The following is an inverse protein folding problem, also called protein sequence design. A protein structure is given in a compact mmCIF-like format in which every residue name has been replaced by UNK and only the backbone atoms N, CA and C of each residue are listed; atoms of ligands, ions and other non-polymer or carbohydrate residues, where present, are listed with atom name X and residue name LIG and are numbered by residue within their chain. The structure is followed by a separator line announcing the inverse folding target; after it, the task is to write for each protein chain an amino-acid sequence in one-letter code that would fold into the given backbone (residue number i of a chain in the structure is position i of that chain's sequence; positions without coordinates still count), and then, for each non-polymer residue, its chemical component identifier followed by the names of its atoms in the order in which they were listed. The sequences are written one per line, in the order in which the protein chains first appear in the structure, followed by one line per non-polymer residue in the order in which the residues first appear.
data_IF_329858658170
#
_entry.id   IF_329858658170
#
_cell.length_a   1.000
_cell.length_b   1.000
_cell.length_c   1.000
_cell.angle_alpha   90.00
_cell.angle_beta   90.00
_cell.angle_gamma   90.00
#
_symmetry.space_group_name_H-M   'P 1'
#
loop_
_entity.id
_entity.type
_entity.pdbx_description
1 polymer ?
#
# COMPACT_ATOMS: atom_id res chain seq x y z
N UNK A 1 19.35 75.19 24.75
CA UNK A 1 19.40 75.58 24.03
C UNK A 1 19.64 75.27 22.71
N UNK A 2 18.34 75.77 21.96
CA UNK A 2 18.43 75.61 20.16
C UNK A 2 17.44 74.43 19.71
N UNK A 3 16.51 74.49 18.98
CA UNK A 3 15.59 73.92 18.13
C UNK A 3 16.57 73.40 16.96
N UNK A 4 15.55 71.92 16.43
CA UNK A 4 16.06 72.26 15.00
C UNK A 4 14.90 71.05 14.84
N UNK A 5 13.32 71.47 14.58
CA UNK A 5 12.75 71.66 12.89
C UNK A 5 11.73 70.11 12.94
N UNK A 6 10.66 70.00 13.09
CA UNK A 6 9.44 69.92 12.31
C UNK A 6 10.02 68.77 10.78
N UNK A 7 9.96 67.34 11.01
CA UNK A 7 9.37 66.91 9.52
C UNK A 7 8.07 66.24 9.87
N UNK A 8 7.15 66.89 9.46
CA UNK A 8 5.39 66.15 9.77
C UNK A 8 6.00 64.45 8.42
N UNK A 9 6.26 63.46 9.46
CA UNK A 9 6.12 62.24 8.58
C UNK A 9 4.77 61.63 8.10
N UNK A 10 4.25 62.15 7.29
CA UNK A 10 3.16 61.23 6.38
C UNK A 10 2.65 60.14 6.59
N UNK A 11 1.32 60.02 6.90
CA UNK A 11 0.46 58.92 7.21
C UNK A 11 0.54 58.41 5.74
N UNK A 12 0.96 57.08 5.56
CA UNK A 12 0.67 56.19 4.53
C UNK A 12 -0.18 54.90 4.98
N UNK A 13 -1.27 55.15 5.28
CA UNK A 13 -1.90 53.66 5.30
C UNK A 13 -1.49 52.67 4.09
N UNK A 14 -1.27 51.72 3.98
CA UNK A 14 -0.84 50.29 3.18
C UNK A 14 -2.15 50.13 3.54
N UNK A 15 -3.56 49.96 3.05
CA UNK A 15 -4.95 49.02 2.91
C UNK A 15 -4.21 47.75 2.65
N UNK A 16 -3.24 46.82 2.98
CA UNK A 16 -2.89 45.44 2.34
C UNK A 16 -4.53 44.71 2.50
N UNK A 17 -5.09 44.69 1.11
CA UNK A 17 -6.56 43.71 1.03
C UNK A 17 -6.13 42.33 1.04
N UNK A 18 -6.52 41.75 1.94
CA UNK A 18 -6.27 40.31 2.25
C UNK A 18 -7.20 39.70 0.86
N UNK A 19 -6.58 39.53 0.09
CA UNK A 19 -7.59 39.03 -0.87
C UNK A 19 -6.95 36.88 -0.43
N UNK A 20 -8.16 36.91 0.08
CA UNK A 20 -8.78 35.20 0.10
C UNK A 20 -9.01 34.20 -1.09
N UNK A 21 -7.80 34.21 -1.53
CA UNK A 21 -7.24 33.23 -2.36
C UNK A 21 -7.20 31.73 -1.94
N UNK A 22 -8.40 31.28 -1.41
CA UNK A 22 -9.05 29.80 -1.09
C UNK A 22 -8.63 29.07 -2.59
N UNK A 23 -7.84 28.31 -2.48
CA UNK A 23 -7.33 27.44 -3.88
C UNK A 23 -6.15 26.45 -2.93
N UNK A 24 -6.52 26.16 -1.66
CA UNK A 24 -5.97 24.58 -1.63
C UNK A 24 -7.08 23.74 -2.21
N UNK A 25 -6.63 23.26 -3.34
CA UNK A 25 -7.44 21.78 -3.45
C UNK A 25 -6.69 20.74 -2.85
N UNK A 26 -7.67 20.33 -1.44
CA UNK A 26 -7.48 19.59 -1.07
C UNK A 26 -8.10 18.53 -2.22
N UNK A 27 -7.23 17.82 -2.39
CA UNK A 27 -7.70 16.63 -2.73
C UNK A 27 -8.79 15.45 -1.73
N UNK A 28 -10.12 15.72 -2.23
CA UNK A 28 -11.02 14.60 -1.36
C UNK A 28 -10.15 13.47 -1.39
N UNK A 29 -9.29 13.51 -0.84
CA UNK A 29 -8.96 11.58 -0.83
C UNK A 29 -10.58 11.06 0.00
N UNK A 30 -11.27 10.92 -1.13
CA UNK A 30 -12.87 10.37 -0.78
C UNK A 30 -12.61 8.84 -0.32
N UNK A 31 -12.74 8.71 0.91
CA UNK A 31 -12.02 7.32 1.89
C UNK A 31 -13.35 6.00 1.48
N UNK A 32 -12.41 5.79 0.82
CA UNK A 32 -13.52 3.97 -0.07
C UNK A 32 -13.40 3.26 1.07
N UNK A 33 -14.89 3.36 1.98
CA UNK A 33 -14.82 2.11 2.84
C UNK A 33 -15.24 1.21 2.20
N UNK A 34 -14.46 0.08 2.04
CA UNK A 34 -14.33 -1.54 1.82
C UNK A 34 -14.78 -1.96 2.45
N UNK A 35 -16.55 -2.55 1.59
CA UNK A 35 -17.09 -3.63 2.34
C UNK A 35 -16.51 -5.08 1.98
N UNK A 36 -15.26 -5.40 3.76
CA UNK A 36 -14.61 -6.52 3.08
C UNK A 36 -15.66 -7.96 3.15
N UNK A 37 -16.87 -8.10 4.05
CA UNK A 37 -18.02 -8.86 3.99
C UNK A 37 -18.30 -8.76 3.04
N UNK A 38 -18.65 -8.10 2.12
CA UNK A 38 -19.45 -8.09 1.05
C UNK A 38 -18.27 -8.68 -0.04
N UNK A 39 -17.33 -8.32 -0.34
CA UNK A 39 -15.97 -9.07 -1.04
C UNK A 39 -15.92 -10.66 -0.64
N UNK A 40 -15.75 -10.92 0.18
CA UNK A 40 -15.52 -12.02 0.90
C UNK A 40 -16.39 -13.33 0.65
N UNK A 41 -17.73 -12.48 0.64
CA UNK A 41 -19.05 -13.36 0.27
C UNK A 41 -18.96 -13.38 -1.52
N UNK A 42 -18.40 -12.20 -2.15
CA UNK A 42 -18.59 -12.72 -3.54
C UNK A 42 -17.42 -13.60 -4.20
N UNK A 43 -16.29 -13.58 -2.99
CA UNK A 43 -15.25 -14.93 -2.88
C UNK A 43 -15.79 -16.14 -2.48
N UNK A 44 -16.45 -16.26 -2.05
CA UNK A 44 -17.22 -17.74 -1.93
C UNK A 44 -17.86 -18.04 -2.99
N UNK A 45 -19.10 -17.32 -3.87
CA UNK A 45 -19.84 -17.84 -4.43
C UNK A 45 -19.09 -18.01 -5.82
N UNK A 46 -17.99 -17.33 -5.89
CA UNK A 46 -17.00 -17.76 -7.33
C UNK A 46 -16.02 -18.18 -7.50
N UNK A 47 -15.11 -18.60 -6.07
CA UNK A 47 -13.47 -19.03 -6.13
C UNK A 47 -12.56 -17.92 -6.56
N UNK A 48 -12.95 -16.94 -7.09
CA UNK A 48 -12.08 -15.95 -7.49
C UNK A 48 -11.99 -14.73 -6.52
N UNK A 49 -10.16 -14.82 -6.23
CA UNK A 49 -9.76 -14.44 -4.86
C UNK A 49 -9.65 -12.54 -5.45
N UNK A 50 -9.69 -11.77 -5.51
CA UNK A 50 -9.62 -10.24 -5.72
C UNK A 50 -8.25 -9.88 -4.76
N UNK A 51 -7.63 -8.87 -5.89
CA UNK A 51 -6.30 -8.70 -5.39
C UNK A 51 -5.93 -8.10 -4.36
N UNK A 52 -5.20 -8.39 -3.37
CA UNK A 52 -5.03 -8.12 -2.38
C UNK A 52 -3.90 -8.94 -1.14
N UNK A 53 -3.90 -8.97 -0.18
CA UNK A 53 -3.00 -9.54 1.01
C UNK A 53 -4.23 -10.72 2.14
N UNK A 54 -4.05 -11.99 2.16
CA UNK A 54 -4.50 -13.04 2.68
C UNK A 54 -3.71 -14.02 3.51
N UNK A 55 -4.48 -14.39 4.46
CA UNK A 55 -3.72 -15.16 5.01
C UNK A 55 -3.60 -16.72 4.45
N UNK A 56 -1.93 -17.52 4.68
CA UNK A 56 -2.12 -18.66 4.14
C UNK A 56 -2.74 -19.49 4.92
N UNK A 57 -3.36 -20.66 5.12
CA UNK A 57 -3.43 -21.41 5.89
C UNK A 57 -3.06 -22.86 5.83
N UNK A 58 -3.09 -23.96 6.80
CA UNK A 58 -2.86 -25.11 7.31
C UNK A 58 -3.78 -26.44 6.38
N UNK A 59 -4.78 -25.35 6.46
CA UNK A 59 -5.90 -26.42 5.91
C UNK A 59 -6.35 -26.87 4.66
N UNK A 60 -6.70 -27.79 4.84
CA UNK A 60 -7.24 -27.61 3.21
C UNK A 60 -8.84 -27.27 2.98
N UNK A 61 -9.09 -26.37 3.87
CA UNK A 61 -10.76 -25.52 3.32
C UNK A 61 -10.22 -24.40 2.76
N UNK A 62 -8.79 -24.26 2.72
CA UNK A 62 -8.78 -22.69 1.80
C UNK A 62 -8.65 -23.30 0.76
N UNK A 63 -8.59 -22.00 -0.07
CA UNK A 63 -8.67 -21.97 -1.68
C UNK A 63 -7.26 -22.45 -1.79
N UNK A 64 -6.80 -23.53 -2.77
CA UNK A 64 -5.39 -24.35 -3.19
C UNK A 64 -5.09 -23.01 -4.66
N UNK A 65 -4.32 -22.37 -4.49
CA UNK A 65 -3.20 -21.86 -5.22
C UNK A 65 -1.76 -22.39 -5.52
N UNK A 66 -1.38 -22.11 -7.06
CA UNK A 66 0.35 -22.53 -6.93
C UNK A 66 0.50 -21.30 -7.07
N UNK A 67 1.46 -21.18 -6.37
CA UNK A 67 2.84 -20.12 -6.40
C UNK A 67 3.40 -19.66 -7.39
N UNK A 68 2.81 -18.74 -8.21
CA UNK A 68 2.93 -18.14 -9.66
C UNK A 68 4.69 -18.24 -9.88
N UNK A 69 5.18 -19.42 -11.25
CA UNK A 69 6.44 -19.59 -11.28
C UNK A 69 7.30 -20.37 -9.92
N UNK A 70 6.40 -21.43 -9.33
CA UNK A 70 6.92 -22.35 -8.91
C UNK A 70 5.83 -23.20 -8.83
N UNK A 71 6.64 -24.30 -8.23
CA UNK A 71 5.88 -25.92 -7.77
C UNK A 71 5.55 -25.97 -6.80
N UNK A 72 5.07 -24.59 -5.77
CA UNK A 72 4.50 -24.91 -4.52
C UNK A 72 2.97 -24.38 -4.48
N UNK A 73 2.52 -25.01 -3.64
CA UNK A 73 1.16 -25.03 -2.95
C UNK A 73 0.83 -24.43 -2.05
N UNK A 74 -0.46 -23.49 -2.23
CA UNK A 74 -0.61 -22.88 -0.86
C UNK A 74 -1.99 -22.56 -0.77
N UNK A 75 -2.69 -23.05 0.38
CA UNK A 75 -3.93 -22.68 0.64
C UNK A 75 -4.49 -21.38 1.30
N UNK A 76 -5.26 -20.55 0.64
CA UNK A 76 -5.81 -19.23 0.77
C UNK A 76 -6.89 -19.28 1.72
N UNK A 77 -7.01 -18.45 2.58
CA UNK A 77 -8.34 -18.26 3.71
C UNK A 77 -8.81 -17.29 2.72
N UNK A 78 -10.36 -17.40 2.26
CA UNK A 78 -10.62 -16.46 1.12
C UNK A 78 -11.23 -15.24 1.48
N UNK A 79 -11.18 -14.65 2.78
CA UNK A 79 -11.08 -13.64 3.59
C UNK A 79 -10.12 -12.85 3.51
N UNK A 80 -9.71 -11.87 2.49
CA UNK A 80 -9.14 -10.78 2.35
C UNK A 80 -8.47 -9.56 4.09
N UNK A 81 -7.30 -9.68 4.05
CA UNK A 81 -6.92 -8.77 4.74
C UNK A 81 -6.85 -7.69 4.76
N UNK A 82 -6.44 -7.39 3.49
CA UNK A 82 -6.75 -6.12 2.70
C UNK A 82 -6.85 -6.68 1.21
N UNK A 83 -7.21 -5.34 0.24
CA UNK A 83 -7.63 -5.67 -1.35
C UNK A 83 -7.06 -4.32 -1.66
N UNK A 84 -6.75 -4.33 -2.71
CA UNK A 84 -6.26 -3.41 -3.69
C UNK A 84 -6.88 -1.69 -2.96
N UNK A 85 -7.99 -1.60 -2.95
CA UNK A 85 -8.26 -0.42 -2.43
C UNK A 85 -7.92 0.54 -1.15
N UNK A 86 -7.44 -0.69 -0.39
CA UNK A 86 -6.79 -0.28 0.55
C UNK A 86 -4.94 0.03 0.77
N UNK A 87 -4.64 0.12 -0.81
CA UNK A 87 -3.36 0.58 -1.05
C UNK A 87 -3.36 2.25 -1.51
N UNK A 88 -2.42 2.93 -1.16
CA UNK A 88 -2.13 4.33 -1.41
C UNK A 88 -1.56 4.23 -2.74
N UNK A 89 0.03 3.86 -2.45
CA UNK A 89 0.85 4.25 -3.62
C UNK A 89 1.65 3.06 -3.56
N UNK A 90 2.01 2.68 -5.30
CA UNK A 90 2.52 1.23 -5.68
C UNK A 90 3.95 1.94 -6.51
N UNK A 91 5.34 1.18 -6.00
CA UNK A 91 6.40 1.94 -6.52
C UNK A 91 7.20 0.87 -7.25
N UNK A 92 8.14 0.93 -8.30
CA UNK A 92 9.18 0.12 -8.57
C UNK A 92 10.25 0.63 -7.39
N UNK A 93 10.92 -0.78 -7.15
CA UNK A 93 12.34 -0.20 -6.52
C UNK A 93 13.19 -1.18 -6.65
N UNK A 94 14.57 -0.63 -7.04
CA UNK A 94 15.40 -1.41 -7.01
C UNK A 94 16.55 -1.84 -6.03
N UNK A 95 17.21 -2.64 -5.90
CA UNK A 95 17.84 -3.28 -4.87
C UNK A 95 19.64 -2.89 -5.32
N UNK A 96 20.59 -2.14 -4.47
CA UNK A 96 21.71 -2.10 -4.97
C UNK A 96 22.37 -2.48 -3.80
N UNK A 97 22.63 -3.99 -3.96
CA UNK A 97 23.18 -4.55 -2.67
C UNK A 97 25.24 -4.40 -2.93
N UNK A 98 25.42 -3.49 -3.86
CA UNK A 98 27.00 -3.40 -4.03
C UNK A 98 27.78 -5.02 -4.19
N UNK A 99 27.26 -5.85 -4.91
CA UNK A 99 27.77 -7.06 -5.29
C UNK A 99 27.72 -8.10 -3.97
N UNK A 100 26.92 -7.90 -2.51
CA UNK A 100 26.82 -8.40 -1.40
C UNK A 100 26.18 -9.61 -1.78
N UNK A 101 25.29 -9.35 -2.53
CA UNK A 101 23.61 -10.52 -2.88
C UNK A 101 23.25 -10.19 -4.37
N UNK A 102 22.70 -10.70 -4.58
CA UNK A 102 21.87 -10.69 -6.75
C UNK A 102 21.08 -9.35 -6.75
N UNK A 103 21.14 -8.22 -7.12
CA UNK A 103 20.52 -7.23 -7.02
C UNK A 103 18.95 -7.83 -7.52
N UNK A 104 17.81 -6.85 -7.47
CA UNK A 104 16.63 -7.13 -7.93
C UNK A 104 15.86 -5.88 -7.93
N UNK A 105 14.82 -6.04 -8.63
CA UNK A 105 13.83 -5.01 -8.75
C UNK A 105 12.30 -5.74 -7.75
N UNK A 106 11.69 -4.75 -7.35
CA UNK A 106 10.21 -5.33 -6.52
C UNK A 106 9.19 -3.94 -7.14
N UNK A 107 8.24 -4.73 -6.23
CA UNK A 107 6.76 -3.69 -6.06
C UNK A 107 7.30 -2.89 -4.77
N UNK A 108 7.05 -2.13 -4.21
CA UNK A 108 6.65 -1.41 -2.55
C UNK A 108 5.85 -1.46 -2.76
N UNK A 109 4.60 -1.55 -1.64
CA UNK A 109 3.19 -1.17 -1.83
C UNK A 109 2.83 -0.27 -0.33
N UNK A 110 2.44 1.07 -0.62
CA UNK A 110 2.18 1.85 0.82
C UNK A 110 0.82 1.49 0.77
N UNK A 111 0.11 1.18 2.39
CA UNK A 111 -1.27 0.73 2.12
C UNK A 111 -1.50 2.45 2.88
N UNK A 112 -2.70 2.65 2.76
CA UNK A 112 -3.64 3.81 3.38
C UNK A 112 -3.77 3.40 4.33
N UNK A 113 -3.13 4.80 5.36
CA UNK A 113 -2.82 5.11 6.76
C UNK A 113 -4.13 4.64 8.00
N UNK A 114 -5.42 4.39 7.60
CA UNK A 114 -6.41 3.83 8.18
C UNK A 114 -6.72 2.66 8.08
N UNK A 115 -5.95 1.60 7.36
CA UNK A 115 -5.64 0.48 7.47
C UNK A 115 -4.41 -0.14 8.35
N UNK A 116 -3.43 0.72 8.42
CA UNK A 116 -1.65 0.25 8.76
C UNK A 116 -1.75 -1.00 10.03
N UNK A 117 -2.81 -0.37 10.73
CA UNK A 117 -3.51 -1.35 12.42
C UNK A 117 -4.08 -2.64 12.09
N UNK A 118 -4.74 -2.38 10.86
CA UNK A 118 -5.18 -3.66 10.31
C UNK A 118 -4.28 -5.01 9.33
N UNK A 119 -2.88 -3.78 8.76
CA UNK A 119 -1.87 -4.97 8.55
C UNK A 119 -0.65 -5.43 9.45
N UNK A 120 -0.74 -4.12 10.53
CA UNK A 120 0.04 -4.70 11.84
C UNK A 120 -0.28 -5.68 12.72
N UNK A 121 -1.61 -5.57 12.90
CA UNK A 121 -2.23 -6.90 13.52
C UNK A 121 -2.15 -7.94 12.80
N UNK A 122 -2.48 -8.22 11.40
CA UNK A 122 -2.14 -9.11 10.49
C UNK A 122 -0.54 -9.84 10.51
N UNK A 123 0.32 -9.38 10.51
CA UNK A 123 1.31 -9.58 10.43
C UNK A 123 2.00 -9.99 11.57
N UNK A 124 1.64 -9.36 12.70
CA UNK A 124 1.75 -9.85 14.24
C UNK A 124 1.72 -11.15 14.41
N UNK A 125 0.03 -11.80 13.73
CA UNK A 125 -0.68 -13.00 14.17
C UNK A 125 0.06 -14.01 13.39
N UNK A 126 1.10 -13.31 12.32
CA UNK A 126 1.51 -14.06 11.53
C UNK A 126 2.66 -14.44 11.41
N UNK A 127 3.40 -14.21 12.64
CA UNK A 127 4.76 -14.29 12.90
C UNK A 127 5.15 -15.83 12.53
N UNK A 128 5.98 -16.36 11.93
CA UNK A 128 6.49 -17.69 11.55
C UNK A 128 5.82 -18.38 10.60
N UNK A 129 4.48 -17.64 10.07
CA UNK A 129 3.69 -17.96 8.87
C UNK A 129 3.44 -17.00 7.67
N UNK A 130 3.25 -17.76 6.44
CA UNK A 130 2.92 -16.87 5.68
C UNK A 130 2.12 -16.07 5.15
N UNK A 131 2.10 -15.03 4.40
CA UNK A 131 1.07 -14.52 4.01
C UNK A 131 1.13 -14.44 2.21
N UNK A 132 -0.04 -14.44 1.45
CA UNK A 132 -0.28 -14.58 0.57
C UNK A 132 -0.53 -13.44 -0.14
N UNK A 133 0.36 -12.71 -1.04
CA UNK A 133 -0.16 -11.68 -2.24
C UNK A 133 -1.11 -12.32 -3.29
N UNK A 134 -1.95 -12.22 -3.64
CA UNK A 134 -3.02 -12.17 -4.73
C UNK A 134 -2.82 -10.87 -5.70
N UNK A 135 -2.79 -11.18 -7.04
CA UNK A 135 -2.89 -10.34 -7.70
C UNK A 135 -4.24 -10.97 -9.09
N UNK A 136 -5.40 -10.40 -9.30
CA UNK A 136 -5.91 -11.08 -10.56
C UNK A 136 -6.29 -12.32 -9.95
N UNK A 137 -6.62 -13.28 -9.16
CA UNK A 137 -7.06 -14.69 -8.63
C UNK A 137 -5.73 -15.35 -8.56
N UNK A 138 -4.58 -14.64 -9.21
CA UNK A 138 -2.72 -15.37 -8.92
C UNK A 138 -2.22 -15.31 -7.53
N UNK A 139 -1.63 -15.91 -6.75
CA UNK A 139 -0.91 -16.42 -6.17
C UNK A 139 0.28 -15.78 -6.31
N UNK A 140 0.77 -14.23 -6.39
CA UNK A 140 1.86 -13.72 -7.14
C UNK A 140 3.59 -14.10 -6.05
N UNK A 141 2.95 -13.56 -4.78
CA UNK A 141 3.95 -13.71 -3.14
C UNK A 141 3.80 -14.31 -2.41
N UNK A 142 4.51 -15.09 -1.41
CA UNK A 142 4.10 -15.97 -0.21
C UNK A 142 5.16 -15.72 0.69
N UNK A 143 5.45 -14.72 1.35
CA UNK A 143 6.91 -14.15 2.12
C UNK A 143 6.24 -14.83 3.67
N UNK A 144 7.12 -15.25 4.15
CA UNK A 144 7.04 -15.54 5.85
C UNK A 144 6.99 -14.37 6.46
N UNK A 145 6.46 -14.14 7.26
CA UNK A 145 6.02 -13.03 8.23
C UNK A 145 7.51 -13.37 9.25
N UNK A 146 8.21 -12.21 9.87
CA UNK A 146 9.24 -12.37 10.68
C UNK A 146 9.49 -11.66 11.62
N UNK A 147 8.04 -10.30 11.55
CA UNK A 147 7.86 -9.01 12.42
C UNK A 147 6.06 -8.61 12.14
N UNK A 148 5.90 -8.25 13.32
CA UNK A 148 5.10 -6.95 13.42
C UNK A 148 5.30 -6.08 12.61
N UNK A 149 4.68 -5.65 11.07
CA UNK A 149 4.70 -4.33 10.45
C UNK A 149 3.65 -3.15 10.72
N UNK A 150 4.69 -2.47 11.19
CA UNK A 150 3.82 -1.14 11.49
C UNK A 150 3.75 -0.19 10.52
N UNK A 151 5.06 0.33 9.46
CA UNK A 151 4.93 1.14 9.03
C UNK A 151 4.15 1.59 7.89
N UNK A 152 3.26 0.73 8.08
CA UNK A 152 1.91 0.35 6.67
C UNK A 152 2.78 0.14 5.64
N UNK A 153 3.79 -0.06 5.14
CA UNK A 153 4.48 -1.17 3.77
C UNK A 153 4.50 -2.37 3.74
N UNK A 154 4.28 -2.89 2.44
CA UNK A 154 4.64 -4.24 2.07
C UNK A 154 4.88 -4.25 0.62
N UNK A 155 5.82 -5.89 0.19
CA UNK A 155 6.50 -5.50 -1.04
C UNK A 155 6.03 -6.99 -1.72
N UNK A 156 5.95 -6.78 -3.25
CA UNK A 156 6.31 -8.04 -3.74
C UNK A 156 7.85 -7.81 -4.35
N UNK A 157 8.63 -9.13 -3.89
CA UNK A 157 10.26 -9.22 -3.31
C UNK A 157 10.61 -10.84 -3.60
N UNK A 158 10.18 -10.61 -5.27
CA UNK A 158 10.48 -12.20 -5.96
C UNK A 158 11.43 -11.58 -7.06
N UNK A 159 12.44 -12.19 -7.09
CA UNK A 159 13.23 -11.90 -8.07
C UNK A 159 12.98 -12.81 -9.52
N UNK A 160 11.59 -13.79 -9.84
CA UNK A 160 11.57 -14.22 -10.77
C UNK A 160 10.40 -13.43 -11.79
N UNK A 161 10.18 -12.03 -11.35
CA UNK A 161 9.63 -11.22 -12.64
C UNK A 161 10.15 -10.28 -13.20
N UNK A 162 10.17 -9.95 -14.42
CA UNK A 162 10.75 -8.96 -14.97
C UNK A 162 10.05 -7.63 -14.60
N UNK A 163 10.64 -6.70 -15.56
CA UNK A 163 10.12 -4.94 -14.86
C UNK A 163 8.94 -5.10 -15.54
N UNK A 164 8.86 -5.73 -16.72
CA UNK A 164 7.51 -5.45 -17.42
C UNK A 164 6.39 -6.33 -16.74
N UNK A 165 6.77 -7.07 -16.01
CA UNK A 165 5.19 -7.78 -15.50
C UNK A 165 5.25 -7.06 -14.09
N UNK A 166 6.29 -7.01 -13.51
CA UNK A 166 6.14 -5.74 -12.15
C UNK A 166 5.18 -4.05 -12.50
N UNK A 167 5.46 -4.16 -13.55
CA UNK A 167 4.77 -2.85 -14.38
C UNK A 167 3.53 -3.04 -14.67
N UNK A 168 2.56 -4.48 -14.89
CA UNK A 168 1.20 -5.15 -15.29
C UNK A 168 0.99 -5.06 -14.20
N UNK A 169 1.71 -5.63 -12.94
CA UNK A 169 1.40 -5.56 -11.58
C UNK A 169 0.96 -4.81 -11.22
N UNK A 170 2.07 -3.86 -10.93
CA UNK A 170 1.74 -2.37 -10.79
C UNK A 170 0.35 -1.62 -11.03
N UNK A 171 -0.30 -1.54 -12.45
CA UNK A 171 -1.18 -1.47 -12.78
C UNK A 171 -2.79 -2.30 -12.62
N UNK A 172 -3.01 -3.46 -12.42
CA UNK A 172 -3.42 -4.30 -11.80
C UNK A 172 -4.11 -3.63 -10.00
N UNK A 173 -2.86 -3.26 -9.38
CA UNK A 173 -2.83 -3.29 -7.72
C UNK A 173 -3.42 -1.81 -7.18
N UNK A 174 -3.07 -0.55 -8.86
CA UNK A 174 -4.31 0.42 -8.43
C UNK A 174 -5.38 0.48 -8.97
#
# INVERSE_FOLDING_TARGET
MRDLKNTLLIVFVFLIAFSSCSGLRKADNKVVNVNIDSVYNHILMDSILVSGWYYIIETNNGFKRQLDKSDEFYFVDPRPILVKDHFDKIELFETDFKGQYPDYIGLEIRINKEYVNLWATATEKSIGKRLGLIIDNKLVNAPQVNARIEGGMTALNRSVYSKEELKKFKTRLK
#
